data_IF_883915639907
#
_entry.id   IF_883915639907
#
_cell.length_a   1.000
_cell.length_b   1.000
_cell.length_c   1.000
_cell.angle_alpha   90.00
_cell.angle_beta   90.00
_cell.angle_gamma   90.00
#
_symmetry.space_group_name_H-M   'P 1'
#
loop_
_entity.id
_entity.type
_entity.pdbx_description
1 polymer ?
#
# COMPACT_ATOMS: atom_id res chain seq x y z
N UNK A 1 22.93 5.15 5.01
CA UNK A 1 23.70 3.99 4.30
C UNK A 1 22.43 2.99 3.81
N UNK A 2 21.59 2.69 4.13
CA UNK A 2 20.18 2.09 3.64
C UNK A 2 19.45 2.56 3.00
N UNK A 3 19.22 3.89 2.73
CA UNK A 3 18.63 4.45 1.97
C UNK A 3 18.99 4.36 -0.18
N UNK A 4 20.04 4.63 0.29
CA UNK A 4 21.10 4.29 -1.29
C UNK A 4 20.97 2.70 -1.98
N UNK A 5 21.19 2.36 -0.97
CA UNK A 5 21.02 0.65 -1.42
C UNK A 5 19.60 0.25 -1.92
N UNK A 6 18.61 0.52 -0.46
CA UNK A 6 17.24 0.20 -1.60
C UNK A 6 16.85 0.61 -3.02
N UNK A 7 16.68 1.85 -2.99
CA UNK A 7 16.87 2.81 -4.39
C UNK A 7 17.68 2.32 -5.41
N UNK A 8 19.01 1.90 -4.99
CA UNK A 8 19.80 1.17 -5.82
C UNK A 8 19.51 -0.23 -6.64
N UNK A 9 18.61 -1.34 -5.55
CA UNK A 9 18.26 -2.31 -5.97
C UNK A 9 16.43 -2.93 -5.65
N UNK A 10 16.06 -1.95 -5.78
CA UNK A 10 14.74 -1.75 -5.93
C UNK A 10 14.30 -0.90 -7.42
N UNK A 11 14.15 -1.68 -8.59
CA UNK A 11 14.21 -0.70 -9.80
C UNK A 11 12.66 -0.09 -9.60
N UNK A 12 12.85 1.18 -10.07
CA UNK A 12 11.70 2.58 -10.00
C UNK A 12 10.52 2.06 -10.20
N UNK A 13 10.82 1.03 -11.27
CA UNK A 13 9.94 0.09 -11.87
C UNK A 13 9.00 -0.48 -10.47
N UNK A 14 9.41 -1.24 -10.09
CA UNK A 14 8.76 -2.27 -8.71
C UNK A 14 8.72 -1.00 -7.57
N UNK A 15 8.72 0.29 -7.32
CA UNK A 15 8.38 1.36 -6.62
C UNK A 15 7.04 1.75 -7.19
N UNK A 16 6.79 1.80 -8.68
CA UNK A 16 5.83 2.21 -9.26
C UNK A 16 4.46 1.34 -9.24
N UNK A 17 4.97 0.08 -9.16
CA UNK A 17 4.63 -1.59 -9.08
C UNK A 17 3.24 -1.35 -7.57
N UNK A 18 4.06 -0.88 -6.59
CA UNK A 18 3.55 -1.45 -5.11
C UNK A 18 3.28 0.22 -4.83
N UNK A 19 3.42 1.25 -5.40
CA UNK A 19 2.41 2.70 -5.28
C UNK A 19 0.95 2.30 -6.03
N UNK A 20 1.20 1.47 -7.06
CA UNK A 20 -0.19 0.66 -7.90
C UNK A 20 -1.13 0.28 -7.07
N UNK A 21 -0.33 -0.76 -6.55
CA UNK A 21 -1.03 -1.66 -5.96
C UNK A 21 -1.76 -0.78 -4.53
N UNK A 22 -1.20 -0.32 -3.83
CA UNK A 22 -1.85 0.68 -2.74
C UNK A 22 -2.65 2.01 -3.39
N UNK A 23 -2.78 2.05 -4.47
CA UNK A 23 -3.93 3.18 -4.67
C UNK A 23 -4.84 2.21 -5.60
N UNK A 24 -5.11 1.25 -5.87
CA UNK A 24 -6.33 0.11 -6.27
C UNK A 24 -6.35 -1.04 -4.69
N UNK A 25 -5.72 -0.56 -3.89
CA UNK A 25 -6.12 -1.93 -3.18
C UNK A 25 -7.94 -1.64 -2.49
N UNK A 26 -8.91 -2.33 -2.65
CA UNK A 26 -9.85 -2.69 -2.67
C UNK A 26 -9.70 -4.45 -1.63
N UNK A 27 -10.86 -4.04 -0.34
CA UNK A 27 -10.63 -5.76 0.21
C UNK A 27 -11.68 -6.60 -0.17
N UNK A 28 -11.55 -7.92 -0.32
CA UNK A 28 -12.43 -8.99 -0.96
C UNK A 28 -13.40 -9.14 -0.14
N UNK A 29 -14.40 -9.75 -0.90
CA UNK A 29 -15.77 -10.30 -0.36
C UNK A 29 -15.66 -10.77 1.01
N UNK A 30 -14.65 -11.92 0.94
CA UNK A 30 -14.19 -12.92 1.56
C UNK A 30 -13.04 -12.38 3.15
N UNK A 31 -12.36 -11.32 2.70
CA UNK A 31 -11.18 -10.99 3.46
C UNK A 31 -11.86 -10.27 4.51
N UNK A 32 -11.53 -10.28 6.10
CA UNK A 32 -12.38 -9.76 7.21
C UNK A 32 -11.49 -8.09 6.90
N UNK A 33 -12.08 -7.16 8.16
CA UNK A 33 -11.22 -6.05 8.04
C UNK A 33 -10.13 -6.24 8.30
N UNK A 34 -9.46 -6.87 9.31
CA UNK A 34 -7.89 -7.48 10.04
C UNK A 34 -7.29 -7.69 8.99
N UNK A 35 -7.64 -8.67 7.99
CA UNK A 35 -6.54 -8.95 7.02
C UNK A 35 -6.20 -7.88 5.93
N UNK A 36 -7.56 -7.03 5.55
CA UNK A 36 -7.14 -6.11 4.62
C UNK A 36 -6.37 -5.17 5.07
N UNK A 37 -6.48 -4.58 6.28
CA UNK A 37 -5.84 -3.53 7.19
C UNK A 37 -4.23 -4.22 7.39
N UNK A 38 -3.95 -5.75 7.84
CA UNK A 38 -3.02 -6.59 7.30
C UNK A 38 -1.95 -6.15 5.89
N UNK A 39 -2.60 -6.64 5.12
CA UNK A 39 -2.33 -6.53 3.61
C UNK A 39 -2.07 -5.17 3.55
N UNK A 40 -2.74 -4.34 3.77
CA UNK A 40 -2.52 -2.42 3.53
C UNK A 40 -0.99 -2.15 4.26
N UNK A 41 -1.00 -2.60 5.61
CA UNK A 41 0.25 -2.35 6.57
C UNK A 41 1.85 -3.11 5.92
N UNK A 42 1.32 -4.09 5.24
CA UNK A 42 2.43 -4.58 4.49
C UNK A 42 2.70 -4.39 3.10
N UNK A 43 1.91 -3.46 2.18
CA UNK A 43 2.42 -2.74 1.34
C UNK A 43 3.00 -1.39 1.94
N UNK A 44 2.71 -0.95 2.93
CA UNK A 44 3.60 0.52 3.47
C UNK A 44 4.53 0.04 3.65
N UNK A 45 4.81 -1.00 4.05
CA UNK A 45 6.70 -1.43 4.99
C UNK A 45 7.43 -1.94 3.46
N UNK A 46 6.32 -2.43 2.54
CA UNK A 46 7.47 -3.17 1.33
C UNK A 46 8.05 -1.59 0.57
N UNK A 47 7.33 -0.78 0.52
CA UNK A 47 7.17 0.59 0.10
C UNK A 47 7.59 1.91 1.02
N UNK A 48 8.58 1.68 1.74
CA UNK A 48 8.74 2.88 2.79
C UNK A 48 9.36 4.28 2.49
N UNK A 49 9.42 4.22 1.14
CA UNK A 49 9.70 5.98 0.22
C UNK A 49 8.33 5.46 -0.79
N UNK A 50 7.24 5.48 -0.20
CA UNK A 50 6.06 5.56 -0.88
C UNK A 50 5.45 6.84 -1.23
N UNK A 51 6.42 8.12 -0.31
CA UNK A 51 6.14 9.50 -0.88
C UNK A 51 4.95 9.88 -0.93
N UNK A 52 3.44 9.01 -0.23
CA UNK A 52 1.99 9.19 -0.52
C UNK A 52 2.06 9.85 0.75
N UNK A 53 1.27 10.83 1.11
CA UNK A 53 0.93 11.85 2.29
C UNK A 53 0.29 10.99 2.99
N UNK A 54 -0.10 10.77 4.22
CA UNK A 54 -1.22 10.07 5.12
C UNK A 54 -2.34 10.62 5.04
N UNK A 55 -2.63 11.73 4.45
CA UNK A 55 -4.43 11.91 4.14
C UNK A 55 -4.49 11.03 2.53
N UNK A 56 -3.79 10.88 1.86
CA UNK A 56 -4.09 10.41 0.86
C UNK A 56 -4.20 8.47 0.95
N UNK A 57 -3.17 8.18 1.94
CA UNK A 57 -3.47 7.02 2.37
C UNK A 57 -4.82 6.14 3.31
N UNK A 58 -5.27 7.02 4.12
CA UNK A 58 -6.22 6.92 5.05
C UNK A 58 -7.37 6.92 4.09
N UNK A 59 -7.21 7.82 2.71
CA UNK A 59 -8.32 7.79 1.48
C UNK A 59 -8.79 6.23 1.08
N UNK A 60 -7.15 6.14 0.04
CA UNK A 60 -7.32 4.96 -0.55
C UNK A 60 -7.22 3.57 0.34
N UNK A 61 -7.42 3.61 1.71
CA UNK A 61 -7.77 2.76 2.54
C UNK A 61 -9.27 2.78 2.96
N UNK A 62 -9.56 3.81 3.07
CA UNK A 62 -11.18 3.90 3.05
C UNK A 62 -11.78 3.55 1.83
N UNK A 63 -11.95 3.92 0.60
CA UNK A 63 -12.32 4.21 -0.60
C UNK A 63 -12.20 2.74 -1.11
N UNK A 64 -11.19 1.69 -0.70
CA UNK A 64 -11.29 0.22 -0.92
C UNK A 64 -11.81 -0.80 -0.09
N UNK A 65 -12.30 0.25 1.29
CA UNK A 65 -13.25 -0.86 2.48
C UNK A 65 -14.49 -1.12 0.94
N UNK A 66 -14.67 -2.48 1.67
CA UNK A 66 -16.22 -3.27 1.13
C UNK A 66 -17.31 -2.59 1.87
N UNK A 67 -18.31 -1.61 1.52
CA UNK A 67 -18.96 -1.34 2.09
C UNK A 67 -20.07 -2.20 2.08
N UNK A 68 -19.80 -3.37 3.79
CA UNK A 68 -21.15 -4.28 3.66
C UNK A 68 -22.46 -3.14 4.30
N UNK A 69 -23.32 -3.38 2.64
CA UNK A 69 -24.38 -2.82 3.11
C UNK A 69 -25.72 -3.59 3.86
#
# INVERSE_FOLDING_TARGET
MKKAFLEKYLPDARIGELKKEIYSIKQDPLESFYEYWCRFQELLAKCPHHQIGDEQLIKYFHDGLLVTS
#
